data_IF_987241196829
#
_entry.id   IF_987241196829
#
_cell.length_a   1.000
_cell.length_b   1.000
_cell.length_c   1.000
_cell.angle_alpha   90.00
_cell.angle_beta   90.00
_cell.angle_gamma   90.00
#
_symmetry.space_group_name_H-M   'P 1'
#
loop_
_entity.id
_entity.type
_entity.pdbx_description
1 polymer ?
#
# COMPACT_ATOMS: atom_id res chain seq x y z
N UNK A 1 -17.99 -7.87 -7.74
CA UNK A 1 -17.45 -6.70 -6.42
C UNK A 1 -18.57 -7.08 -5.62
N UNK A 2 -18.49 -8.12 -4.36
CA UNK A 2 -19.16 -8.57 -3.05
C UNK A 2 -19.44 -7.57 -2.71
N UNK A 3 -20.32 -6.88 -2.50
CA UNK A 3 -21.67 -6.06 -2.12
C UNK A 3 -23.09 -6.45 -1.12
N UNK A 4 -23.16 -6.22 0.59
CA UNK A 4 -24.20 -6.63 1.23
C UNK A 4 -24.76 -5.35 1.64
N UNK A 5 -25.79 -5.19 1.86
CA UNK A 5 -26.57 -3.76 2.77
C UNK A 5 -26.20 -3.99 3.82
N UNK A 6 -26.48 -2.81 4.07
CA UNK A 6 -26.46 -2.85 5.86
C UNK A 6 -27.92 -3.41 6.73
N UNK A 7 -28.96 -3.09 5.46
CA UNK A 7 -30.59 -4.37 6.12
C UNK A 7 -30.20 -5.35 5.94
N UNK A 8 -29.54 -6.15 5.09
CA UNK A 8 -29.22 -7.49 4.89
C UNK A 8 -28.74 -8.38 6.04
N UNK A 9 -27.76 -7.32 6.52
CA UNK A 9 -26.78 -7.75 7.13
C UNK A 9 -27.37 -7.57 8.66
N UNK A 10 -28.65 -6.72 9.11
CA UNK A 10 -28.85 -7.00 10.41
C UNK A 10 -30.09 -7.75 10.05
N UNK A 11 -30.81 -8.48 9.39
CA UNK A 11 -31.70 -9.28 8.94
C UNK A 11 -31.16 -10.69 8.90
N UNK A 12 -30.16 -10.93 8.62
CA UNK A 12 -29.11 -12.17 8.40
C UNK A 12 -27.73 -12.58 9.04
N UNK A 13 -27.34 -11.48 9.51
CA UNK A 13 -26.21 -11.11 10.60
C UNK A 13 -25.11 -11.97 10.13
N UNK A 14 -23.99 -12.57 10.85
CA UNK A 14 -22.93 -13.59 10.31
C UNK A 14 -22.93 -14.56 9.31
N UNK A 15 -24.45 -15.11 9.19
CA UNK A 15 -24.25 -16.31 7.92
C UNK A 15 -24.58 -15.62 6.77
N UNK A 16 -24.97 -14.73 6.42
CA UNK A 16 -24.83 -13.57 5.07
C UNK A 16 -23.57 -13.15 4.67
N UNK A 17 -22.54 -12.70 6.15
CA UNK A 17 -21.02 -12.26 5.25
C UNK A 17 -20.25 -13.77 5.10
N UNK A 18 -20.41 -15.24 6.17
CA UNK A 18 -19.89 -16.15 6.03
C UNK A 18 -19.65 -16.67 4.19
N UNK A 19 -21.35 -16.80 4.01
CA UNK A 19 -21.29 -17.13 2.72
C UNK A 19 -20.56 -16.01 1.35
N UNK A 20 -21.02 -15.32 1.30
CA UNK A 20 -20.28 -13.95 0.54
C UNK A 20 -18.82 -14.01 0.94
N UNK A 21 -17.98 -14.58 1.96
CA UNK A 21 -16.56 -13.91 2.34
C UNK A 21 -16.05 -15.19 1.88
N UNK A 22 -16.94 -16.35 1.17
CA UNK A 22 -16.05 -17.20 0.55
C UNK A 22 -15.94 -17.30 -0.90
N UNK A 23 -16.04 -16.35 -1.65
CA UNK A 23 -16.07 -15.42 -2.81
C UNK A 23 -15.34 -14.14 -2.94
N UNK A 24 -14.79 -13.64 -1.75
CA UNK A 24 -13.79 -12.64 -1.58
C UNK A 24 -14.17 -11.71 -0.63
N UNK A 25 -13.68 -10.70 -0.34
CA UNK A 25 -14.17 -9.46 0.45
C UNK A 25 -15.86 -8.56 0.14
N UNK A 26 -16.45 -8.64 0.88
CA UNK A 26 -17.58 -7.63 1.17
C UNK A 26 -17.71 -6.89 1.84
N UNK A 27 -18.42 -5.43 0.96
CA UNK A 27 -18.02 -4.26 0.91
C UNK A 27 -19.74 -4.34 1.86
N UNK A 28 -19.89 -3.53 2.55
CA UNK A 28 -21.19 -3.30 3.58
C UNK A 28 -21.39 -1.60 3.11
N UNK A 29 -22.96 -1.41 2.43
CA UNK A 29 -23.01 -0.33 1.95
C UNK A 29 -24.42 -0.24 2.88
N UNK A 30 -24.55 1.18 3.22
CA UNK A 30 -25.54 1.93 4.48
C UNK A 30 -25.60 3.38 3.75
N UNK A 31 -26.59 3.68 3.49
CA UNK A 31 -27.22 4.81 2.55
C UNK A 31 -26.78 5.18 1.18
N UNK A 32 -26.64 4.06 0.33
CA UNK A 32 -26.07 3.93 -0.77
C UNK A 32 -24.60 4.13 -0.44
N UNK A 33 -23.78 4.05 0.51
CA UNK A 33 -22.45 4.53 0.26
C UNK A 33 -21.77 3.05 0.54
N UNK A 34 -20.47 2.95 0.73
CA UNK A 34 -20.11 1.98 1.29
C UNK A 34 -19.24 2.51 2.30
N UNK A 35 -19.13 1.57 3.54
CA UNK A 35 -18.96 2.19 4.91
C UNK A 35 -17.94 1.60 5.58
N UNK A 36 -17.70 0.00 5.19
CA UNK A 36 -16.53 -0.79 5.75
C UNK A 36 -16.51 -1.94 4.63
N UNK A 37 -15.68 -2.80 4.70
CA UNK A 37 -14.88 -4.08 4.18
C UNK A 37 -15.01 -5.09 5.29
N UNK A 38 -15.52 -5.76 4.95
CA UNK A 38 -15.51 -7.37 5.54
C UNK A 38 -14.51 -8.25 4.94
N UNK A 39 -13.31 -8.82 5.49
CA UNK A 39 -12.06 -9.45 5.50
C UNK A 39 -11.97 -10.80 6.19
N UNK A 40 -11.65 -11.86 5.51
CA UNK A 40 -10.96 -13.03 6.54
C UNK A 40 -10.00 -12.79 7.02
N UNK A 41 -9.28 -13.09 8.38
CA UNK A 41 -8.95 -12.93 9.03
C UNK A 41 -7.18 -13.07 8.14
N UNK A 42 -6.79 -13.97 7.59
CA UNK A 42 -5.99 -14.46 7.11
C UNK A 42 -5.55 -12.85 5.78
N UNK A 43 -6.29 -12.55 5.12
CA UNK A 43 -6.29 -11.44 4.21
C UNK A 43 -5.98 -10.31 5.13
N UNK A 44 -6.69 -9.71 6.03
CA UNK A 44 -6.23 -8.72 7.20
C UNK A 44 -5.01 -8.93 7.73
N UNK A 45 -4.41 -9.96 8.07
CA UNK A 45 -3.24 -10.38 8.75
C UNK A 45 -2.43 -9.98 7.24
N UNK A 46 -2.56 -10.43 6.37
CA UNK A 46 -1.62 -10.00 5.35
C UNK A 46 -1.57 -8.78 4.53
N UNK A 47 -2.51 -8.07 4.77
CA UNK A 47 -2.94 -6.65 4.86
C UNK A 47 -2.21 -5.42 5.75
N UNK A 48 -2.17 -6.06 6.75
CA UNK A 48 -1.87 -5.21 7.66
C UNK A 48 -0.22 -5.64 8.55
N UNK A 49 0.32 -6.49 7.61
CA UNK A 49 1.84 -7.23 7.89
C UNK A 49 2.25 -6.02 6.47
N UNK A 50 1.86 -6.05 5.50
CA UNK A 50 2.10 -5.20 4.18
C UNK A 50 2.16 -3.57 4.65
N UNK A 51 1.08 -3.09 5.18
CA UNK A 51 1.26 -1.84 5.59
C UNK A 51 2.08 -1.47 6.75
N UNK A 52 2.51 -2.94 6.78
CA UNK A 52 3.85 -2.16 7.88
C UNK A 52 5.02 -2.61 7.49
N UNK A 53 5.09 -2.62 6.39
CA UNK A 53 6.72 -3.72 5.27
C UNK A 53 6.83 -2.93 4.85
N UNK A 54 5.75 -1.70 3.99
CA UNK A 54 5.41 -0.45 3.37
C UNK A 54 6.48 0.54 4.63
N UNK A 55 7.16 0.94 4.60
CA UNK A 55 7.78 2.22 4.90
C UNK A 55 7.14 2.90 4.05
N UNK A 56 5.82 3.52 4.85
CA UNK A 56 5.43 5.29 4.15
C UNK A 56 7.13 5.54 4.27
N UNK A 57 7.71 6.07 3.26
CA UNK A 57 8.65 7.27 3.48
C UNK A 57 8.44 8.11 4.43
N UNK A 58 8.50 7.96 5.83
CA UNK A 58 8.66 9.48 6.61
C UNK A 58 8.79 10.68 5.29
N UNK A 59 7.43 11.34 5.45
CA UNK A 59 7.80 12.81 5.09
C UNK A 59 9.53 13.04 6.00
N UNK A 60 10.19 12.93 5.93
CA UNK A 60 11.57 13.16 6.39
C UNK A 60 11.44 14.74 5.83
N UNK A 61 11.58 15.30 7.07
CA UNK A 61 11.99 16.66 6.83
C UNK A 61 13.58 16.78 6.14
N UNK A 62 13.49 17.75 5.79
CA UNK A 62 14.89 18.21 5.16
C UNK A 62 16.12 17.60 5.80
N UNK A 63 16.08 17.81 7.27
CA UNK A 63 16.85 17.60 8.31
C UNK A 63 16.89 16.19 8.94
N UNK A 64 16.01 15.57 8.70
CA UNK A 64 16.29 13.91 9.64
C UNK A 64 17.27 13.22 8.24
N UNK A 65 16.97 13.67 6.77
CA UNK A 65 18.03 13.40 5.51
C UNK A 65 19.02 13.27 6.07
N UNK A 66 19.57 14.64 7.08
CA UNK A 66 21.51 14.42 7.24
C UNK A 66 21.57 13.58 8.68
N UNK A 67 20.75 13.00 9.11
CA UNK A 67 21.09 11.86 10.41
C UNK A 67 20.80 10.67 10.05
N UNK A 68 20.43 9.83 8.74
CA UNK A 68 20.26 8.75 8.43
C UNK A 68 21.62 8.66 7.71
N UNK A 69 21.77 7.27 8.08
CA UNK A 69 23.02 6.24 7.51
C UNK A 69 23.07 6.47 6.36
N UNK A 70 24.23 6.48 5.57
CA UNK A 70 24.45 7.02 4.53
C UNK A 70 24.17 5.22 3.68
N UNK A 71 22.84 4.92 2.96
CA UNK A 71 23.31 3.17 2.31
C UNK A 71 24.18 2.87 1.05
N UNK A 72 24.50 4.22 0.70
CA UNK A 72 25.92 3.85 -0.58
C UNK A 72 27.31 3.64 -0.27
N UNK A 73 27.79 3.17 -0.99
CA UNK A 73 29.21 3.17 -1.28
C UNK A 73 30.03 4.11 -2.35
N UNK A 74 29.15 4.72 -2.90
CA UNK A 74 29.57 5.23 -4.43
C UNK A 74 30.36 6.31 -3.85
N UNK A 75 31.67 6.62 -4.22
CA UNK A 75 32.65 7.69 -4.29
C UNK A 75 31.83 8.68 -5.24
N UNK A 76 32.51 10.28 -4.42
CA UNK A 76 32.01 11.16 -5.32
C UNK A 76 32.79 11.31 -7.01
N UNK A 77 33.69 10.67 -6.91
CA UNK A 77 34.41 10.76 -8.34
C UNK A 77 33.64 9.17 -9.41
N UNK A 78 33.18 8.17 -8.74
CA UNK A 78 32.28 7.15 -9.70
C UNK A 78 31.18 7.87 -10.02
N UNK A 79 30.29 8.56 -9.50
CA UNK A 79 29.08 9.14 -9.34
C UNK A 79 29.37 10.48 -10.49
N UNK A 80 30.45 11.32 -10.64
CA UNK A 80 30.44 12.32 -11.18
C UNK A 80 31.06 11.62 -12.84
N UNK A 81 31.33 10.17 -12.35
CA UNK A 81 32.10 9.89 -14.14
C UNK A 81 30.96 9.24 -14.73
N UNK A 82 30.31 8.39 -13.94
CA UNK A 82 28.75 7.68 -13.96
C UNK A 82 27.90 8.90 -15.17
N UNK A 83 27.31 9.96 -14.41
CA UNK A 83 26.63 11.33 -14.43
C UNK A 83 28.06 11.70 -16.09
N UNK A 84 28.56 11.72 -16.15
CA UNK A 84 29.24 12.67 -17.27
C UNK A 84 29.10 11.56 -18.39
N UNK A 85 29.21 9.98 -18.04
CA UNK A 85 28.64 9.34 -19.45
C UNK A 85 27.14 9.11 -19.62
N UNK A 86 26.72 9.13 -19.12
CA UNK A 86 24.92 9.27 -18.69
C UNK A 86 24.66 10.70 -19.85
N UNK A 87 25.19 11.82 -19.34
CA UNK A 87 25.01 13.02 -20.43
C UNK A 87 25.51 12.72 -21.65
N UNK A 88 26.59 12.31 -22.04
CA UNK A 88 27.44 11.96 -23.26
C UNK A 88 26.19 11.49 -24.32
N UNK A 89 25.54 10.35 -23.52
CA UNK A 89 24.78 9.74 -24.02
C UNK A 89 22.93 10.27 -24.91
N UNK A 90 23.60 11.22 -24.04
CA UNK A 90 22.13 12.22 -24.25
C UNK A 90 22.16 12.91 -25.12
N UNK A 91 23.32 13.44 -25.49
CA UNK A 91 24.38 14.19 -26.62
C UNK A 91 24.56 13.37 -27.83
N UNK A 92 24.38 12.52 -27.49
CA UNK A 92 24.35 11.36 -29.32
C UNK A 92 23.24 11.45 -30.38
N UNK A 93 23.58 11.82 -31.79
CA UNK A 93 22.54 12.16 -32.70
C UNK A 93 21.86 10.74 -33.19
#
# INVERSE_FOLDING_TARGET
MNTIPANDLKRHGISAIEKMLAHGPVHVIKRNQPVCVVLSEEEYRDLTHRARTVTTTPAHTVMEWFTLTPIGTSSKQELDQRLSSERKDWDAP
#
